data_IF_439379734826
#
_entry.id   IF_439379734826
#
_cell.length_a   1.000
_cell.length_b   1.000
_cell.length_c   1.000
_cell.angle_alpha   90.00
_cell.angle_beta   90.00
_cell.angle_gamma   90.00
#
_symmetry.space_group_name_H-M   'P 1'
#
loop_
_entity.id
_entity.type
_entity.pdbx_description
1 polymer ?
#
# COMPACT_ATOMS: atom_id res chain seq x y z
N UNK A 1 21.60 52.15 -52.84
CA UNK A 1 22.44 51.81 -52.30
C UNK A 1 21.94 50.63 -51.16
N UNK A 2 22.81 49.75 -50.91
CA UNK A 2 22.73 48.16 -50.53
C UNK A 2 21.72 47.75 -49.93
N UNK A 3 21.45 46.62 -50.21
CA UNK A 3 21.81 44.55 -50.61
C UNK A 3 21.50 44.17 -49.75
N UNK A 4 20.86 43.07 -49.75
CA UNK A 4 20.34 41.96 -49.33
C UNK A 4 21.56 41.38 -47.88
N UNK A 5 20.81 40.48 -47.32
CA UNK A 5 20.70 39.12 -46.43
C UNK A 5 20.50 39.12 -45.61
N UNK A 6 20.39 37.53 -45.11
CA UNK A 6 19.75 36.74 -43.43
C UNK A 6 18.37 36.44 -44.23
N UNK A 7 18.06 35.55 -44.65
CA UNK A 7 17.98 33.71 -43.95
C UNK A 7 17.76 33.65 -42.65
N UNK A 8 16.61 32.82 -42.64
CA UNK A 8 16.90 31.50 -41.56
C UNK A 8 16.57 31.85 -40.43
N UNK A 9 15.80 32.37 -39.18
CA UNK A 9 16.11 31.89 -37.71
C UNK A 9 14.06 31.93 -37.35
N UNK A 10 13.51 31.31 -37.94
CA UNK A 10 12.15 31.42 -37.11
C UNK A 10 11.87 30.05 -36.65
N UNK A 11 12.47 29.13 -36.88
CA UNK A 11 12.31 27.76 -36.76
C UNK A 11 13.04 27.02 -35.59
N UNK A 12 13.46 27.48 -34.47
CA UNK A 12 14.30 27.10 -33.16
C UNK A 12 13.96 27.49 -31.65
N UNK A 13 12.18 26.94 -32.08
CA UNK A 13 11.78 27.83 -30.31
C UNK A 13 11.09 26.72 -29.90
N UNK A 14 11.29 25.22 -30.74
CA UNK A 14 10.68 24.13 -30.27
C UNK A 14 11.33 22.61 -29.78
N UNK A 15 12.76 23.18 -29.81
CA UNK A 15 13.78 21.64 -29.76
C UNK A 15 14.39 22.17 -28.20
N UNK A 16 14.31 22.90 -27.37
CA UNK A 16 14.95 22.65 -25.84
C UNK A 16 14.11 22.69 -24.60
N UNK A 17 12.95 22.20 -24.62
CA UNK A 17 11.71 21.86 -23.40
C UNK A 17 11.71 20.37 -22.98
N UNK A 18 12.53 19.48 -23.21
CA UNK A 18 12.44 17.73 -22.93
C UNK A 18 14.07 17.64 -22.04
N UNK A 19 14.79 18.94 -21.27
CA UNK A 19 15.46 18.57 -20.60
C UNK A 19 15.32 19.09 -19.01
N UNK A 20 14.15 19.26 -18.48
CA UNK A 20 14.38 19.51 -17.07
C UNK A 20 12.87 18.84 -16.62
N UNK A 21 12.76 17.67 -16.85
CA UNK A 21 12.05 17.12 -15.37
C UNK A 21 13.14 16.78 -14.45
N UNK A 22 13.02 18.18 -13.57
CA UNK A 22 14.04 17.43 -12.62
C UNK A 22 13.80 15.97 -11.92
N UNK A 23 14.73 15.32 -12.21
CA UNK A 23 15.24 13.87 -11.60
C UNK A 23 14.44 14.16 -10.01
N UNK A 24 12.79 13.86 -9.78
CA UNK A 24 12.85 13.44 -8.86
C UNK A 24 13.53 12.15 -8.18
N UNK A 25 14.53 12.30 -7.37
CA UNK A 25 14.91 11.02 -7.09
C UNK A 25 14.16 10.44 -6.29
N UNK A 26 13.73 9.78 -6.36
CA UNK A 26 12.57 8.50 -6.18
C UNK A 26 13.72 7.98 -4.94
N UNK A 27 13.05 7.72 -3.87
CA UNK A 27 13.97 7.60 -2.40
C UNK A 27 14.48 6.64 -2.49
N UNK A 28 13.61 5.39 -3.40
CA UNK A 28 13.94 3.97 -3.56
C UNK A 28 13.05 3.25 -4.94
N UNK A 29 14.26 2.31 -5.54
CA UNK A 29 13.64 1.77 -6.41
C UNK A 29 12.43 0.11 -6.34
N UNK A 30 12.52 -0.36 -4.79
CA UNK A 30 11.95 -1.67 -4.70
C UNK A 30 11.78 -1.67 -3.48
N UNK A 31 11.20 -2.26 -2.96
CA UNK A 31 10.41 -2.35 -1.61
C UNK A 31 10.74 -4.25 -1.40
N UNK A 32 11.21 -4.73 0.30
CA UNK A 32 10.81 -5.88 0.93
C UNK A 32 9.97 -5.53 1.98
N UNK A 33 8.89 -7.12 1.96
CA UNK A 33 8.36 -7.61 3.25
C UNK A 33 8.70 -8.45 3.58
N UNK A 34 9.17 -8.55 5.19
CA UNK A 34 9.32 -9.45 6.13
C UNK A 34 8.12 -9.38 7.14
N UNK A 35 7.71 -11.06 7.36
CA UNK A 35 6.93 -10.65 8.61
C UNK A 35 7.51 -10.72 9.49
N UNK A 36 6.20 -10.12 10.56
CA UNK A 36 6.49 -10.01 11.51
C UNK A 36 5.61 -9.75 12.67
N UNK A 37 5.92 -9.77 14.02
CA UNK A 37 3.93 -10.20 14.64
C UNK A 37 3.47 -8.56 14.71
N UNK A 38 2.08 -8.95 14.17
CA UNK A 38 1.14 -7.81 14.61
C UNK A 38 1.06 -7.50 16.00
N UNK A 39 0.70 -6.56 16.05
CA UNK A 39 0.75 -5.78 16.96
C UNK A 39 -0.46 -6.16 17.89
N UNK A 40 -0.54 -6.37 18.96
CA UNK A 40 -0.98 -7.09 20.13
C UNK A 40 -2.52 -6.41 20.06
N UNK A 41 -3.19 -7.54 20.82
CA UNK A 41 -4.74 -8.07 20.31
C UNK A 41 -5.17 -7.33 18.81
N UNK A 42 -4.26 -7.28 17.97
CA UNK A 42 -4.86 -7.21 16.40
C UNK A 42 -4.98 -8.75 16.02
N UNK A 43 -6.17 -9.35 16.73
CA UNK A 43 -6.95 -10.47 15.95
C UNK A 43 -6.95 -11.08 14.40
N UNK A 44 -7.13 -11.98 13.80
CA UNK A 44 -6.85 -12.20 12.39
C UNK A 44 -6.62 -10.93 11.45
N UNK A 45 -4.84 -10.73 11.88
CA UNK A 45 -3.93 -10.28 10.95
C UNK A 45 -2.95 -10.13 10.76
N UNK A 46 -1.95 -10.13 9.62
CA UNK A 46 -0.94 -10.01 9.64
C UNK A 46 -0.01 -8.84 9.53
N UNK A 47 0.99 -8.78 9.59
CA UNK A 47 2.45 -7.75 9.54
C UNK A 47 3.31 -7.81 9.38
N UNK A 48 3.91 -6.92 8.36
CA UNK A 48 5.24 -6.82 7.13
C UNK A 48 5.81 -5.37 7.72
N UNK A 49 7.21 -6.17 8.11
CA UNK A 49 8.47 -4.96 7.83
C UNK A 49 8.16 -5.03 6.82
N UNK A 50 8.39 -3.08 5.96
CA UNK A 50 8.99 -2.72 4.93
C UNK A 50 9.89 -2.23 5.12
N UNK A 51 11.12 -2.45 4.02
CA UNK A 51 12.74 -2.46 3.72
C UNK A 51 13.14 -1.70 2.43
N UNK A 52 13.27 -0.25 1.97
CA UNK A 52 13.27 0.03 1.22
C UNK A 52 14.53 -0.45 0.39
N UNK A 53 14.78 -0.34 -1.01
CA UNK A 53 16.42 -0.56 -1.80
C UNK A 53 16.22 0.00 -2.42
N UNK A 54 17.61 0.97 -3.07
CA UNK A 54 18.04 2.05 -4.22
C UNK A 54 18.98 0.83 -5.01
N UNK A 55 19.23 0.79 -6.21
CA UNK A 55 20.10 0.24 -7.21
C UNK A 55 21.38 1.14 -7.12
N UNK A 56 22.31 0.37 -6.57
CA UNK A 56 23.69 1.25 -6.97
C UNK A 56 24.84 0.80 -7.23
N UNK A 57 24.91 1.06 -8.92
CA UNK A 57 25.47 0.39 -9.50
C UNK A 57 25.28 -0.83 -10.18
N UNK A 58 23.77 -0.95 -9.72
CA UNK A 58 22.89 -2.57 -10.42
C UNK A 58 23.16 -3.23 -9.23
N UNK A 59 23.69 -2.95 -7.72
CA UNK A 59 23.97 -3.95 -6.84
C UNK A 59 22.92 -2.92 -5.87
N UNK A 60 21.92 -3.22 -5.23
CA UNK A 60 20.61 -3.61 -4.44
C UNK A 60 21.27 -2.75 -3.19
N UNK A 61 20.84 -1.50 -2.58
CA UNK A 61 21.52 -1.53 -1.18
C UNK A 61 20.26 -0.69 -0.69
N UNK A 62 20.49 -1.11 0.81
CA UNK A 62 19.31 -0.81 1.29
C UNK A 62 18.90 0.63 1.92
N UNK A 63 18.21 1.32 2.03
CA UNK A 63 17.91 3.00 2.20
C UNK A 63 16.97 3.01 3.15
N UNK A 64 16.94 4.44 3.92
CA UNK A 64 16.09 4.82 4.86
C UNK A 64 15.21 6.12 4.49
N UNK A 65 14.42 5.88 3.90
CA UNK A 65 13.45 7.15 3.47
C UNK A 65 13.06 8.25 4.28
N UNK A 66 13.48 9.49 4.22
CA UNK A 66 12.57 10.57 5.49
C UNK A 66 11.55 10.20 5.20
N UNK A 67 10.32 10.74 5.99
CA UNK A 67 9.11 10.50 6.28
C UNK A 67 8.45 11.42 5.22
N UNK A 68 8.89 12.71 4.71
CA UNK A 68 8.45 13.36 3.00
C UNK A 68 8.65 12.75 2.12
N UNK A 69 10.13 11.79 2.48
CA UNK A 69 9.96 10.94 0.92
C UNK A 69 8.66 9.51 0.77
N UNK A 70 8.78 9.27 1.77
CA UNK A 70 7.35 8.19 1.90
C UNK A 70 6.14 8.46 1.41
N UNK A 71 6.34 10.14 2.48
CA UNK A 71 4.53 10.45 1.81
C UNK A 71 4.60 11.03 0.30
N UNK A 72 5.60 11.13 0.17
CA UNK A 72 5.59 11.87 -1.46
C UNK A 72 5.20 10.04 -2.39
N UNK A 73 6.14 8.95 -2.17
CA UNK A 73 5.65 7.81 -3.12
C UNK A 73 5.27 6.89 -2.48
N UNK A 74 4.21 7.32 -1.66
CA UNK A 74 2.98 6.52 -1.10
C UNK A 74 2.15 5.38 -2.17
N UNK A 75 1.70 6.29 -2.57
CA UNK A 75 1.18 5.10 -4.07
C UNK A 75 2.35 4.48 -4.48
N UNK A 76 3.52 4.70 -4.52
CA UNK A 76 4.34 3.49 -5.08
C UNK A 76 4.67 2.17 -3.99
N UNK A 77 4.72 2.78 -2.81
CA UNK A 77 4.85 2.18 -1.64
C UNK A 77 3.79 0.75 -1.69
N UNK A 78 2.16 1.54 -1.86
CA UNK A 78 1.19 0.72 -1.85
C UNK A 78 0.87 0.10 -2.75
N UNK A 79 1.15 0.04 -4.26
CA UNK A 79 1.26 -0.83 -4.96
C UNK A 79 2.09 -1.64 -4.71
N UNK A 80 3.37 -1.73 -4.52
CA UNK A 80 4.49 -3.02 -4.52
C UNK A 80 3.78 -3.73 -3.09
N UNK A 81 3.30 -2.75 -2.03
CA UNK A 81 2.65 -3.51 -1.03
C UNK A 81 1.49 -4.86 -0.84
N UNK A 82 0.60 -4.46 -1.74
CA UNK A 82 -0.72 -4.45 -2.39
C UNK A 82 -0.26 -5.95 -3.05
N UNK A 83 0.70 -5.74 -4.28
CA UNK A 83 0.93 -6.73 -4.93
C UNK A 83 1.24 -8.05 -4.27
N UNK A 84 2.22 -7.59 -3.24
CA UNK A 84 3.36 -8.66 -2.45
C UNK A 84 1.84 -9.20 -1.48
N UNK A 85 0.95 -8.32 -0.63
CA UNK A 85 -0.03 -9.06 -0.08
C UNK A 85 -1.13 -10.25 -1.05
N UNK A 86 -1.54 -9.59 -2.32
CA UNK A 86 -2.38 -10.77 -3.07
C UNK A 86 -1.53 -11.73 -3.45
N UNK A 87 -0.16 -12.19 -4.01
CA UNK A 87 0.29 -13.20 -4.09
C UNK A 87 0.20 -14.07 -3.14
N UNK A 88 0.77 -13.53 -1.46
CA UNK A 88 0.95 -13.94 -0.56
C UNK A 88 -0.24 -14.91 0.34
N UNK A 89 -0.97 -14.11 0.38
CA UNK A 89 -2.26 -14.09 1.12
C UNK A 89 -3.89 -14.27 -0.07
N UNK A 90 -3.61 -14.54 -0.95
CA UNK A 90 -4.54 -14.70 -1.73
C UNK A 90 -4.04 -15.72 -3.21
N UNK A 91 -3.26 -15.45 -3.61
CA UNK A 91 -2.91 -16.76 -4.74
C UNK A 91 -2.29 -17.78 -4.37
N UNK A 92 -1.15 -17.46 -3.26
CA UNK A 92 -0.46 -18.38 -2.75
C UNK A 92 -1.56 -19.12 -1.77
N UNK A 93 -2.59 -18.79 -1.34
CA UNK A 93 -3.74 -20.10 -1.20
C UNK A 93 -4.71 -20.34 -1.88
N UNK A 94 -4.30 -20.12 -2.95
CA UNK A 94 -5.77 -20.36 -3.70
C UNK A 94 -7.03 -19.58 -4.49
N UNK A 95 -6.93 -18.49 -3.51
CA UNK A 95 -8.09 -17.59 -3.44
C UNK A 95 -7.29 -16.62 -4.86
N UNK A 96 -8.60 -16.94 -6.38
CA UNK A 96 -8.44 -16.02 -7.26
C UNK A 96 -8.70 -14.38 -7.08
N UNK A 97 -8.63 -13.75 -7.32
CA UNK A 97 -8.85 -12.25 -7.26
C UNK A 97 -9.01 -11.67 -8.39
N UNK A 98 -10.63 -10.99 -9.11
CA UNK A 98 -11.18 -10.57 -10.12
C UNK A 98 -10.63 -9.36 -10.49
N UNK A 99 -10.98 -8.63 -9.37
CA UNK A 99 -10.51 -6.78 -9.30
C UNK A 99 -10.54 -6.65 -7.57
N UNK A 100 -9.52 -5.55 -7.31
CA UNK A 100 -8.95 -5.14 -6.41
C UNK A 100 -9.26 -3.59 -6.44
N UNK A 101 -9.28 -2.55 -5.68
CA UNK A 101 -9.31 -1.70 -5.24
C UNK A 101 -8.48 -1.09 -3.72
N UNK A 102 -7.85 0.39 -3.55
CA UNK A 102 -7.62 0.58 -2.65
C UNK A 102 -7.68 1.81 -2.02
N UNK A 103 -8.57 2.43 -1.64
CA UNK A 103 -9.28 3.30 -1.31
C UNK A 103 -8.52 4.00 0.21
N UNK A 104 -8.66 5.75 0.40
CA UNK A 104 -8.27 5.95 2.13
C UNK A 104 -9.13 5.90 2.67
N UNK A 105 -8.50 5.63 3.74
CA UNK A 105 -9.91 5.50 5.31
C UNK A 105 -9.71 6.04 6.45
N UNK A 106 -10.85 6.62 6.91
CA UNK A 106 -11.29 7.07 8.34
C UNK A 106 -10.71 6.01 9.63
N UNK A 107 -9.79 6.36 10.79
CA UNK A 107 -10.31 5.38 11.97
C UNK A 107 -11.05 4.94 12.05
N UNK A 108 -12.79 5.78 11.75
CA UNK A 108 -14.03 5.45 12.56
C UNK A 108 -14.65 4.13 10.96
N UNK A 109 -14.04 4.48 9.95
CA UNK A 109 -14.47 3.24 9.12
C UNK A 109 -13.49 1.86 9.61
N UNK A 110 -12.51 1.98 9.46
CA UNK A 110 -12.12 0.87 9.89
C UNK A 110 -11.95 -0.06 11.51
N UNK A 111 -12.97 1.05 12.46
CA UNK A 111 -13.98 0.52 13.54
C UNK A 111 -15.11 -0.08 13.31
N UNK A 112 -15.42 0.44 12.12
CA UNK A 112 -16.73 -0.17 11.90
C UNK A 112 -16.65 -1.22 11.01
N UNK A 113 -16.05 -1.14 10.17
CA UNK A 113 -15.30 -2.42 9.01
C UNK A 113 -14.89 -3.77 10.51
N UNK A 114 -14.30 -3.73 11.35
CA UNK A 114 -13.95 -4.35 12.41
C UNK A 114 -15.47 -5.00 13.30
N UNK A 115 -15.96 -3.70 13.42
CA UNK A 115 -17.39 -4.31 14.26
C UNK A 115 -18.04 -5.04 13.81
N UNK A 116 -18.37 -5.23 12.48
CA UNK A 116 -19.27 -5.73 11.27
C UNK A 116 -18.53 -6.97 11.08
N UNK A 117 -17.47 -7.53 11.54
CA UNK A 117 -17.23 -9.07 10.90
C UNK A 117 -18.03 -9.97 11.72
N UNK A 118 -18.89 -10.21 10.78
CA UNK A 118 -19.98 -11.43 10.88
C UNK A 118 -19.27 -12.86 11.54
N UNK A 119 -18.71 -13.02 10.78
CA UNK A 119 -18.59 -14.32 10.62
C UNK A 119 -17.29 -14.98 11.11
N UNK A 120 -16.26 -14.15 11.08
CA UNK A 120 -14.74 -14.38 11.94
C UNK A 120 -15.20 -14.88 13.25
N UNK A 121 -15.75 -14.06 14.22
CA UNK A 121 -16.03 -13.96 15.65
C UNK A 121 -15.00 -13.33 16.45
N UNK A 122 -13.35 -12.94 15.31
CA UNK A 122 -12.37 -12.94 15.52
C UNK A 122 -12.07 -11.79 15.84
N UNK A 123 -12.78 -10.77 16.23
CA UNK A 123 -12.33 -9.44 16.96
C UNK A 123 -13.34 -9.45 18.70
N UNK A 124 -13.12 -9.97 19.55
CA UNK A 124 -13.06 -9.52 20.87
C UNK A 124 -13.26 -7.88 21.19
N UNK A 125 -13.91 -7.79 21.96
CA UNK A 125 -14.57 -6.57 22.48
C UNK A 125 -13.27 -5.89 22.83
N UNK A 126 -12.13 -6.97 23.64
CA UNK A 126 -11.28 -6.23 23.97
C UNK A 126 -9.97 -6.01 22.58
N UNK A 127 -10.05 -6.65 21.80
CA UNK A 127 -9.16 -6.56 20.40
C UNK A 127 -9.69 -5.57 19.49
N UNK A 128 -11.09 -4.75 20.00
CA UNK A 128 -11.96 -3.88 19.03
C UNK A 128 -11.60 -2.64 20.05
N UNK A 129 -11.13 -2.57 21.28
CA UNK A 129 -10.43 -1.40 21.90
C UNK A 129 -9.24 -1.53 21.88
N UNK A 130 -8.31 -2.49 21.88
CA UNK A 130 -6.84 -2.42 21.36
C UNK A 130 -6.59 -1.81 19.99
N UNK A 131 -7.55 -1.88 19.05
CA UNK A 131 -7.74 -1.30 18.13
C UNK A 131 -7.73 0.15 17.49
N UNK A 132 -8.78 0.52 18.08
CA UNK A 132 -9.30 2.10 18.58
C UNK A 132 -8.23 2.70 19.33
N UNK A 133 -7.61 2.20 20.66
CA UNK A 133 -6.02 2.66 20.94
C UNK A 133 -5.21 2.86 20.41
N UNK A 134 -4.83 1.83 19.43
CA UNK A 134 -3.44 1.74 18.53
C UNK A 134 -4.02 2.93 17.48
N UNK A 135 -5.64 3.22 17.25
CA UNK A 135 -5.33 3.99 15.92
C UNK A 135 -5.07 5.62 16.85
N UNK A 136 -6.06 5.66 17.91
CA UNK A 136 -5.80 7.12 18.66
C UNK A 136 -3.77 7.14 18.66
N UNK A 137 -3.32 6.33 19.66
CA UNK A 137 -2.00 7.07 19.68
C UNK A 137 -0.99 6.82 18.95
N UNK A 138 -1.34 6.00 17.48
CA UNK A 138 -0.23 6.50 16.40
C UNK A 138 -0.69 7.13 15.10
N UNK A 139 -1.79 8.17 15.91
CA UNK A 139 -2.61 8.53 14.76
C UNK A 139 -2.00 9.72 13.68
N UNK A 140 -1.05 10.27 14.52
CA UNK A 140 0.37 11.19 13.52
C UNK A 140 1.47 10.10 12.68
N UNK A 141 1.24 8.91 13.13
CA UNK A 141 2.53 8.08 11.93
C UNK A 141 1.21 6.97 11.66
N UNK A 142 0.25 6.97 11.28
CA UNK A 142 -0.54 6.44 10.76
C UNK A 142 -1.30 7.05 9.58
N UNK A 143 -1.21 6.30 8.08
CA UNK A 143 -2.07 6.25 7.05
C UNK A 143 -2.76 4.91 6.82
N UNK A 144 -3.95 5.25 6.59
CA UNK A 144 -5.02 3.92 6.67
C UNK A 144 -5.98 4.29 5.09
N UNK A 145 -5.89 2.98 4.97
CA UNK A 145 -6.78 2.20 3.95
C UNK A 145 -7.59 1.07 3.99
N UNK A 146 -8.84 1.00 3.12
CA UNK A 146 -8.99 0.25 2.78
C UNK A 146 -8.59 -0.39 1.76
N UNK A 147 -8.31 -1.76 1.68
CA UNK A 147 -8.25 -2.70 0.62
C UNK A 147 -9.81 -3.86 0.23
N UNK A 148 -10.30 -3.37 -0.67
CA UNK A 148 -11.18 -4.05 -1.46
C UNK A 148 -10.71 -5.34 -2.42
N UNK A 149 -11.13 -6.83 -1.98
CA UNK A 149 -10.85 -7.95 -2.88
C UNK A 149 -11.73 -8.43 -3.31
N UNK A 150 -12.22 -7.69 -4.55
CA UNK A 150 -13.29 -8.82 -5.11
C UNK A 150 -12.93 -10.57 -6.19
N UNK A 151 -13.21 -12.03 -5.17
CA UNK A 151 -12.57 -13.01 -5.17
C UNK A 151 -13.87 -13.49 -6.06
N UNK A 152 -13.72 -14.43 -7.22
CA UNK A 152 -14.00 -15.68 -7.57
C UNK A 152 -13.29 -16.86 -7.48
N UNK A 153 -13.60 -17.99 -7.08
CA UNK A 153 -13.21 -18.98 -6.70
C UNK A 153 -14.15 -20.08 -6.92
N UNK A 154 -13.38 -21.21 -7.14
CA UNK A 154 -14.47 -22.66 -7.17
C UNK A 154 -13.92 -23.22 -6.65
N UNK A 155 -15.11 -24.10 -5.23
CA UNK A 155 -14.58 -25.14 -4.39
C UNK A 155 -14.32 -26.27 -5.34
N UNK A 156 -13.40 -27.21 -4.52
CA UNK A 156 -13.22 -28.69 -5.04
C UNK A 156 -14.45 -29.76 -6.04
N UNK A 157 -15.73 -29.04 -5.69
CA UNK A 157 -16.62 -29.80 -5.82
C UNK A 157 -17.34 -29.02 -7.34
N UNK A 158 -16.61 -27.73 -7.79
CA UNK A 158 -16.96 -27.01 -9.19
C UNK A 158 -17.83 -26.06 -8.97
N UNK A 159 -18.31 -25.97 -7.54
CA UNK A 159 -18.99 -24.82 -7.32
C UNK A 159 -18.38 -23.51 -7.27
N UNK A 160 -18.68 -22.26 -7.75
CA UNK A 160 -18.28 -21.25 -8.25
C UNK A 160 -18.75 -20.22 -7.26
N UNK A 161 -17.92 -19.66 -6.19
CA UNK A 161 -18.33 -18.41 -5.43
C UNK A 161 -17.97 -17.23 -5.71
N UNK A 162 -18.84 -16.03 -5.42
CA UNK A 162 -18.32 -14.44 -5.51
C UNK A 162 -18.12 -13.95 -4.19
N UNK A 163 -17.42 -13.08 -3.64
CA UNK A 163 -17.23 -12.52 -2.50
C UNK A 163 -16.47 -11.45 -2.58
N UNK A 164 -16.88 -10.52 -1.57
CA UNK A 164 -15.95 -8.67 -1.35
C UNK A 164 -15.25 -9.27 0.10
N UNK A 165 -13.85 -8.90 -0.11
CA UNK A 165 -12.96 -9.18 1.18
C UNK A 165 -13.13 -7.45 0.96
N UNK A 166 -13.57 -6.50 2.16
CA UNK A 166 -13.49 -5.40 2.81
C UNK A 166 -12.24 -4.92 3.62
N UNK A 167 -10.96 -5.14 3.59
CA UNK A 167 -9.96 -5.30 4.49
C UNK A 167 -9.38 -4.17 5.19
N UNK A 168 -9.56 -3.63 6.08
CA UNK A 168 -8.57 -2.45 6.84
C UNK A 168 -6.61 -2.28 6.39
N UNK A 169 -6.40 -1.62 5.83
CA UNK A 169 -5.02 -1.61 5.57
C UNK A 169 -4.30 -0.58 6.34
N UNK A 170 -3.27 -0.82 7.58
CA UNK A 170 -2.59 0.26 8.10
C UNK A 170 -0.97 0.36 8.19
N UNK A 171 -0.63 1.40 7.74
CA UNK A 171 0.65 1.97 7.19
C UNK A 171 1.16 2.67 8.34
N UNK A 172 2.33 2.24 9.26
CA UNK A 172 2.61 3.19 10.46
C UNK A 172 3.83 3.63 9.76
N UNK A 173 4.49 4.67 9.92
CA UNK A 173 5.70 5.34 9.34
C UNK A 173 6.50 4.86 10.38
N UNK A 174 7.69 4.36 10.28
CA UNK A 174 8.79 4.25 11.63
C UNK A 174 9.24 6.04 11.54
N UNK A 175 10.08 6.15 12.81
CA UNK A 175 10.44 7.68 13.04
C UNK A 175 11.85 6.84 12.66
N UNK A 176 12.45 8.19 12.26
CA UNK A 176 13.82 8.62 11.97
C UNK A 176 14.62 7.08 11.52
N UNK A 177 15.51 6.11 12.29
CA UNK A 177 16.01 4.39 11.43
C UNK A 177 14.65 3.29 12.01
N UNK A 178 13.65 3.92 12.37
CA UNK A 178 12.34 2.75 12.17
C UNK A 178 11.97 2.72 11.27
N UNK A 179 11.57 1.09 11.08
CA UNK A 179 11.21 0.53 9.72
C UNK A 179 9.88 0.74 9.92
N UNK A 180 9.33 0.69 8.59
CA UNK A 180 7.69 0.88 8.15
C UNK A 180 7.13 -0.18 8.76
N UNK A 181 5.79 -0.46 9.01
CA UNK A 181 5.19 -1.55 9.32
C UNK A 181 3.86 -1.81 8.67
N UNK A 182 3.51 -2.50 7.53
CA UNK A 182 2.31 -2.51 7.21
C UNK A 182 1.33 -3.48 7.70
N UNK A 183 0.14 -3.40 8.11
CA UNK A 183 -0.69 -4.80 8.71
C UNK A 183 -1.80 -4.58 8.06
N UNK A 184 -2.16 -5.62 7.61
CA UNK A 184 -3.79 -5.53 6.96
C UNK A 184 -4.66 -6.83 8.00
N UNK A 185 -5.59 -6.02 8.22
CA UNK A 185 -6.27 -7.14 9.10
C UNK A 185 -7.60 -7.81 7.99
N UNK A 186 -7.88 -8.94 8.37
CA UNK A 186 -8.52 -10.05 7.50
C UNK A 186 -10.10 -9.71 8.19
N UNK A 187 -11.10 -9.00 7.47
CA UNK A 187 -12.68 -8.68 7.74
C UNK A 187 -13.76 -9.38 7.12
N UNK A 188 -14.06 -10.38 7.60
CA UNK A 188 -15.37 -11.25 6.43
C UNK A 188 -16.61 -10.81 6.60
N UNK A 189 -17.01 -10.08 5.44
CA UNK A 189 -17.83 -9.60 5.34
C UNK A 189 -19.52 -10.65 4.70
N UNK A 190 -19.24 -11.38 4.56
CA UNK A 190 -20.36 -12.70 4.24
C UNK A 190 -20.91 -13.63 4.71
N UNK A 191 -22.06 -12.72 5.51
CA UNK A 191 -23.54 -14.41 5.76
C UNK A 191 -24.42 -13.58 4.50
N UNK A 192 -24.00 -13.83 3.71
CA UNK A 192 -26.01 -14.35 2.79
C UNK A 192 -25.27 -15.87 2.20
#
# INVERSE_FOLDING_TARGET
MFRNFFVVSFIFVCLFSFLSVPASAQGYDDIKLETVSAPHGFENSVSYEISYFQKVNGVPFEVFPTRIEKEKDLDLILAQVVKRIIDIEYNGKGRYLDETTLNDSTPQEIQHLISTDYISKAWSKAGQKEMAHYLQQNSNFLKLFRFDAYLDYSDDKGSTYSGLDANPLLVRFGQERGRDIVTIVFVNQSAE
#
